data_IF_901264380811
#
_entry.id   IF_901264380811
#
_cell.length_a   1.000
_cell.length_b   1.000
_cell.length_c   1.000
_cell.angle_alpha   90.00
_cell.angle_beta   90.00
_cell.angle_gamma   90.00
#
_symmetry.space_group_name_H-M   'P 1'
#
loop_
_entity.id
_entity.type
_entity.pdbx_description
1 polymer ?
#
# COMPACT_ATOMS: atom_id res chain seq x y z
N UNK A 1 15.44 -13.14 14.13
CA UNK A 1 15.33 -12.55 12.77
C UNK A 1 14.25 -12.30 11.88
N UNK A 2 13.82 -11.31 11.80
CA UNK A 2 12.45 -10.83 11.25
C UNK A 2 12.57 -10.86 9.79
N UNK A 3 11.45 -12.36 9.74
CA UNK A 3 10.97 -12.43 8.21
C UNK A 3 11.22 -11.38 6.70
N UNK A 4 10.08 -10.22 7.41
CA UNK A 4 10.08 -9.16 6.54
C UNK A 4 11.08 -8.19 6.05
N UNK A 5 12.23 -8.97 6.42
CA UNK A 5 13.84 -8.00 6.46
C UNK A 5 14.06 -8.85 4.92
N UNK A 6 13.59 -10.60 5.04
CA UNK A 6 14.37 -10.77 4.11
C UNK A 6 13.94 -11.06 2.52
N UNK A 7 12.39 -10.66 2.74
CA UNK A 7 11.64 -10.54 1.72
C UNK A 7 12.13 -9.35 0.83
N UNK A 8 12.25 -9.21 -0.67
CA UNK A 8 12.83 -8.67 -1.03
C UNK A 8 11.78 -7.01 -1.50
N UNK A 9 11.52 -6.07 -1.69
CA UNK A 9 11.01 -4.78 -1.66
C UNK A 9 9.62 -5.02 -2.82
N UNK A 10 10.31 -5.56 -3.66
CA UNK A 10 9.42 -5.74 -4.88
C UNK A 10 8.30 -6.85 -4.44
N UNK A 11 8.64 -7.46 -3.60
CA UNK A 11 7.49 -8.60 -3.42
C UNK A 11 6.19 -7.58 -2.58
N UNK A 12 7.60 -6.97 -1.88
CA UNK A 12 6.59 -6.18 -0.64
C UNK A 12 5.58 -5.09 -1.25
N UNK A 13 6.01 -4.69 -2.55
CA UNK A 13 5.23 -3.87 -2.82
C UNK A 13 4.02 -4.29 -3.95
N UNK A 14 4.43 -6.04 -4.21
CA UNK A 14 2.85 -6.67 -5.06
C UNK A 14 2.00 -7.04 -4.06
N UNK A 15 2.27 -7.51 -2.78
CA UNK A 15 1.57 -7.47 -1.49
C UNK A 15 0.89 -6.32 -1.56
N UNK A 16 1.63 -4.50 -1.21
CA UNK A 16 0.91 -3.69 -1.23
C UNK A 16 -0.24 -3.20 -2.28
N UNK A 17 0.01 -3.73 -3.18
CA UNK A 17 -0.68 -3.35 -4.48
C UNK A 17 -1.85 -4.08 -4.75
N UNK A 18 -2.37 -5.00 -3.59
CA UNK A 18 -3.37 -6.30 -3.41
C UNK A 18 -4.40 -5.45 -2.50
N UNK A 19 -4.09 -4.16 -1.87
CA UNK A 19 -4.61 -3.87 -0.69
C UNK A 19 -5.59 -2.37 -1.48
N UNK A 20 -4.95 -1.72 -3.00
CA UNK A 20 -5.05 -0.64 -3.44
C UNK A 20 -7.02 -1.48 -4.28
N UNK A 21 -7.52 -0.23 -3.53
CA UNK A 21 -9.14 -1.09 -4.11
C UNK A 21 -9.35 -0.59 -5.80
N UNK A 22 -9.97 -1.36 -6.31
CA UNK A 22 -10.10 -1.22 -7.68
C UNK A 22 -11.38 -0.02 -8.44
N UNK A 23 -11.52 0.85 -9.46
CA UNK A 23 -11.99 1.94 -9.58
C UNK A 23 -13.72 1.56 -9.22
N UNK A 24 -13.84 0.18 -9.47
CA UNK A 24 -15.11 -0.33 -8.83
C UNK A 24 -15.50 -0.22 -7.77
N UNK A 25 -14.86 -0.89 -6.71
CA UNK A 25 -14.70 -0.84 -5.38
C UNK A 25 -14.16 0.61 -4.91
N UNK A 26 -14.00 1.40 -4.88
CA UNK A 26 -14.04 2.95 -4.82
C UNK A 26 -15.12 3.71 -4.84
N UNK A 27 -16.30 3.26 -5.74
CA UNK A 27 -17.29 4.13 -6.09
C UNK A 27 -18.47 3.56 -5.22
N UNK A 28 -18.23 1.89 -4.72
CA UNK A 28 -19.28 1.96 -3.35
C UNK A 28 -18.86 1.66 -2.25
N UNK A 29 -17.34 1.45 -1.75
CA UNK A 29 -17.02 1.95 -0.46
C UNK A 29 -16.84 3.40 0.01
N UNK A 30 -17.84 3.83 1.12
CA UNK A 30 -17.03 4.76 2.13
C UNK A 30 -15.82 5.14 2.92
N UNK A 31 -15.58 4.31 3.17
CA UNK A 31 -14.57 4.32 4.50
C UNK A 31 -13.43 4.20 3.35
N UNK A 32 -12.88 5.43 3.08
CA UNK A 32 -11.49 5.93 2.37
C UNK A 32 -10.24 5.71 3.29
N UNK A 33 -10.32 5.90 4.30
CA UNK A 33 -9.12 5.77 5.29
C UNK A 33 -8.30 4.45 5.06
N UNK A 34 -9.15 2.92 4.90
CA UNK A 34 -8.83 1.70 5.28
C UNK A 34 -7.92 1.38 4.09
N UNK A 35 -7.96 1.64 2.70
CA UNK A 35 -7.42 1.42 1.51
C UNK A 35 -6.01 2.15 1.12
N UNK A 36 -5.63 3.85 2.08
CA UNK A 36 -4.76 4.32 1.54
C UNK A 36 -3.59 3.44 1.70
N UNK A 37 -2.69 3.57 0.68
CA UNK A 37 -1.36 3.58 1.19
C UNK A 37 -0.57 4.05 2.26
N UNK A 38 -1.24 4.91 3.23
CA UNK A 38 -1.02 5.40 4.34
C UNK A 38 -0.58 4.85 5.62
N UNK A 39 -1.58 3.18 5.42
CA UNK A 39 -1.63 2.78 6.35
C UNK A 39 -0.40 2.09 6.38
N UNK A 40 -0.10 1.39 5.50
CA UNK A 40 1.17 0.52 5.05
C UNK A 40 2.68 1.50 5.88
N UNK A 41 2.49 2.42 5.79
CA UNK A 41 3.84 3.53 6.14
C UNK A 41 4.11 3.60 7.54
N UNK A 42 2.46 3.30 8.41
CA UNK A 42 2.69 3.44 9.57
C UNK A 42 3.21 1.94 10.36
N UNK A 43 3.28 0.74 9.84
CA UNK A 43 3.81 -0.60 10.23
C UNK A 43 5.25 -0.07 10.95
N UNK A 44 6.21 0.05 9.88
CA UNK A 44 7.57 0.50 10.24
C UNK A 44 7.94 1.28 8.98
N UNK A 45 9.61 1.56 9.28
CA UNK A 45 10.12 2.64 8.10
C UNK A 45 10.59 1.43 7.25
N UNK A 46 10.80 0.57 6.99
CA UNK A 46 11.32 -0.51 5.52
C UNK A 46 9.67 -0.24 4.61
N UNK A 47 8.55 -0.61 5.55
CA UNK A 47 7.16 -0.40 4.76
C UNK A 47 6.83 1.14 4.36
N UNK A 48 7.49 1.98 5.18
CA UNK A 48 6.45 3.39 4.52
C UNK A 48 7.89 3.51 3.58
N UNK A 49 9.12 3.28 3.55
CA UNK A 49 10.40 3.21 2.35
C UNK A 49 9.85 2.50 0.90
N UNK A 50 9.11 1.72 0.73
CA UNK A 50 8.40 0.54 0.33
C UNK A 50 7.35 1.21 -0.44
N UNK A 51 6.39 1.62 0.22
CA UNK A 51 4.86 2.37 0.18
C UNK A 51 5.16 3.99 -0.79
N UNK A 52 6.27 4.86 -0.20
CA UNK A 52 6.87 5.84 -0.71
C UNK A 52 7.35 5.65 -2.10
N UNK A 53 8.38 4.46 -2.34
CA UNK A 53 9.32 3.90 -3.33
C UNK A 53 8.19 3.34 -4.67
N UNK A 54 7.24 2.92 -4.16
CA UNK A 54 6.03 2.67 -5.23
C UNK A 54 4.78 3.21 -6.02
N UNK A 55 5.65 4.13 -7.14
CA UNK A 55 4.17 4.94 -7.55
C UNK A 55 3.10 4.48 -8.18
N UNK A 56 2.46 3.17 -8.26
CA UNK A 56 1.63 2.49 -8.78
C UNK A 56 0.50 2.43 -7.81
N UNK A 57 0.83 2.54 -6.04
CA UNK A 57 0.02 2.72 -4.68
C UNK A 57 -0.75 4.09 -4.64
N UNK A 58 -0.08 4.96 -5.91
CA UNK A 58 -0.30 5.84 -5.75
C UNK A 58 -1.73 6.69 -6.59
N UNK A 59 -1.44 6.16 -7.87
CA UNK A 59 -2.49 6.13 -9.01
C UNK A 59 -3.50 6.49 -8.69
N UNK A 60 -4.64 6.00 -8.01
CA UNK A 60 -5.87 6.24 -7.46
C UNK A 60 -5.55 6.90 -6.40
N UNK A 61 -5.71 8.22 -6.38
CA UNK A 61 -5.88 8.85 -5.28
C UNK A 61 -6.90 10.02 -5.45
N UNK A 62 -8.18 9.70 -4.91
CA UNK A 62 -9.53 10.66 -5.41
C UNK A 62 -9.39 11.86 -4.20
N UNK A 63 -9.10 12.73 -4.75
CA UNK A 63 -9.45 14.46 -3.88
C UNK A 63 -10.77 14.86 -3.51
#
# INVERSE_FOLDING_TARGET
ISLLKRIPPEMVAEIFSLTVPSPWEMAGFRSREKHSPWILGHICSRWRAVALSTPSLWSLICL
#
